data_IF_424764728727
#
_entry.id   IF_424764728727
#
_cell.length_a   1.000
_cell.length_b   1.000
_cell.length_c   1.000
_cell.angle_alpha   90.00
_cell.angle_beta   90.00
_cell.angle_gamma   90.00
#
_symmetry.space_group_name_H-M   'P 1'
#
loop_
_entity.id
_entity.type
_entity.pdbx_description
1 polymer ?
#
# COMPACT_ATOMS: atom_id res chain seq x y z
N UNK A 1 6.64 -1.09 -24.17
CA UNK A 1 5.92 0.15 -23.42
C UNK A 1 6.65 1.60 -24.20
N UNK A 2 5.68 2.20 -24.11
CA UNK A 2 5.83 3.82 -24.52
C UNK A 2 6.01 4.84 -23.66
N UNK A 3 6.98 5.41 -23.84
CA UNK A 3 7.40 6.41 -22.81
C UNK A 3 7.69 8.04 -23.31
N UNK A 4 7.37 8.99 -22.30
CA UNK A 4 7.53 10.87 -23.05
C UNK A 4 8.77 10.60 -23.46
N UNK A 5 9.10 11.46 -24.31
CA UNK A 5 10.54 11.90 -24.69
C UNK A 5 10.84 13.16 -23.82
N UNK A 6 9.87 13.71 -23.18
CA UNK A 6 10.54 14.65 -22.31
C UNK A 6 11.21 14.51 -20.86
N UNK A 7 12.56 14.41 -20.81
CA UNK A 7 13.31 14.43 -19.24
C UNK A 7 13.70 15.77 -18.45
N UNK A 8 13.21 15.65 -17.05
CA UNK A 8 13.33 16.42 -16.38
C UNK A 8 14.88 15.92 -15.49
N UNK A 9 16.47 16.47 -15.86
CA UNK A 9 17.24 15.99 -14.83
C UNK A 9 17.30 15.95 -13.53
N UNK A 10 16.51 17.03 -12.75
CA UNK A 10 16.44 17.48 -11.48
C UNK A 10 15.72 16.14 -10.80
N UNK A 11 15.28 15.56 -11.84
CA UNK A 11 14.35 13.64 -11.48
C UNK A 11 14.63 12.73 -11.61
N UNK A 12 16.10 13.03 -11.79
CA UNK A 12 16.67 11.53 -12.70
C UNK A 12 16.74 10.61 -11.44
N UNK A 13 17.58 11.08 -10.34
CA UNK A 13 17.79 10.17 -9.36
C UNK A 13 16.00 9.26 -8.45
N UNK A 14 15.62 10.11 -9.11
CA UNK A 14 13.69 9.33 -8.28
C UNK A 14 13.25 9.04 -9.12
N UNK A 15 12.61 9.73 -10.41
CA UNK A 15 11.73 9.21 -11.28
C UNK A 15 12.42 8.20 -12.66
N UNK A 16 13.97 8.95 -12.61
CA UNK A 16 14.64 7.89 -13.70
C UNK A 16 15.46 6.48 -13.05
N UNK A 17 16.31 6.42 -11.83
CA UNK A 17 15.65 5.43 -11.05
C UNK A 17 13.96 3.76 -11.18
N UNK A 18 12.87 5.21 -10.95
CA UNK A 18 11.86 3.84 -11.06
C UNK A 18 12.02 3.60 -12.83
N UNK A 19 11.75 4.58 -13.45
CA UNK A 19 12.03 4.63 -14.82
C UNK A 19 13.16 3.07 -15.14
N UNK A 20 14.45 2.88 -14.78
CA UNK A 20 15.15 1.86 -14.92
C UNK A 20 14.54 0.43 -14.57
N UNK A 21 14.07 0.67 -13.46
CA UNK A 21 13.13 -0.50 -12.50
C UNK A 21 12.32 -1.13 -13.41
N UNK A 22 11.41 0.34 -13.72
CA UNK A 22 9.88 -0.48 -14.65
C UNK A 22 10.51 -1.39 -15.78
N UNK A 23 11.52 -0.27 -16.79
CA UNK A 23 12.06 -1.51 -17.84
C UNK A 23 12.76 -2.80 -17.77
N UNK A 24 12.72 -2.34 -16.50
CA UNK A 24 13.81 -4.06 -16.36
C UNK A 24 13.10 -5.27 -16.09
N UNK A 25 11.78 -4.62 -15.61
CA UNK A 25 10.74 -5.61 -14.82
C UNK A 25 9.53 -5.56 -15.96
N UNK A 26 9.75 -5.10 -16.96
CA UNK A 26 8.97 -5.10 -18.14
C UNK A 26 8.42 -6.70 -18.60
N UNK A 27 6.84 -6.94 -18.79
CA UNK A 27 7.01 -8.32 -19.57
C UNK A 27 7.61 -9.68 -18.09
N UNK A 28 8.08 -9.38 -17.44
CA UNK A 28 8.19 -9.93 -16.21
C UNK A 28 7.73 -9.51 -14.75
N UNK A 29 6.14 -8.89 -15.11
CA UNK A 29 5.87 -8.46 -13.36
C UNK A 29 5.45 -9.90 -12.59
N UNK A 30 5.80 -9.53 -11.50
CA UNK A 30 5.63 -10.63 -10.24
C UNK A 30 4.18 -10.92 -10.30
N UNK A 31 3.21 -12.44 -10.08
CA UNK A 31 2.15 -12.22 -10.12
C UNK A 31 1.43 -12.82 -11.48
N UNK A 32 0.06 -12.99 -11.26
CA UNK A 32 -0.18 -14.00 -12.54
C UNK A 32 -1.88 -12.99 -12.64
N UNK A 33 -2.15 -12.11 -14.10
CA UNK A 33 -3.10 -11.06 -14.02
C UNK A 33 -4.50 -11.73 -14.13
N UNK A 34 -4.37 -13.15 -14.71
CA UNK A 34 -5.85 -13.65 -14.52
C UNK A 34 -6.08 -14.05 -13.18
N UNK A 35 -5.24 -14.80 -12.49
CA UNK A 35 -5.83 -14.64 -11.20
C UNK A 35 -5.99 -13.59 -10.07
N UNK A 36 -5.42 -12.73 -10.40
CA UNK A 36 -5.72 -11.17 -9.86
C UNK A 36 -7.28 -11.18 -10.15
N UNK A 37 -7.49 -11.30 -11.36
CA UNK A 37 -9.26 -11.13 -11.93
C UNK A 37 -9.98 -11.82 -10.96
N UNK A 38 -9.60 -13.37 -11.42
CA UNK A 38 -10.67 -13.96 -10.24
C UNK A 38 -10.65 -13.69 -8.86
N UNK A 39 -9.35 -13.03 -8.13
CA UNK A 39 -9.63 -12.75 -6.89
C UNK A 39 -10.32 -11.73 -6.72
N UNK A 40 -10.43 -10.90 -7.38
CA UNK A 40 -11.01 -9.74 -7.92
C UNK A 40 -12.75 -10.06 -7.69
N UNK A 41 -13.11 -10.98 -8.86
CA UNK A 41 -14.39 -11.57 -9.17
C UNK A 41 -14.97 -12.32 -7.14
N UNK A 42 -14.07 -12.95 -6.97
CA UNK A 42 -14.30 -13.58 -5.71
C UNK A 42 -14.83 -12.71 -4.74
N UNK A 43 -14.30 -11.89 -4.64
CA UNK A 43 -14.47 -10.55 -3.56
C UNK A 43 -15.85 -9.82 -4.11
N UNK A 44 -16.08 -9.56 -4.91
CA UNK A 44 -17.70 -8.92 -5.55
C UNK A 44 -18.74 -9.77 -5.15
N UNK A 45 -18.77 -11.22 -5.23
CA UNK A 45 -19.53 -12.20 -4.88
C UNK A 45 -19.58 -12.81 -3.31
N UNK A 46 -18.53 -11.74 -2.59
CA UNK A 46 -18.95 -11.98 -0.94
C UNK A 46 -20.57 -11.74 -0.25
N UNK A 47 -19.98 -12.17 0.59
CA UNK A 47 -21.21 -11.41 1.73
C UNK A 47 -20.91 -10.37 2.21
N UNK A 48 -19.30 -10.08 2.53
CA UNK A 48 -19.11 -9.45 2.96
C UNK A 48 -17.54 -8.65 2.64
N UNK A 49 -17.62 -7.84 1.39
CA UNK A 49 -16.63 -7.48 0.74
C UNK A 49 -15.45 -6.74 1.45
N UNK A 50 -13.91 -6.94 1.00
CA UNK A 50 -13.30 -6.35 2.18
C UNK A 50 -13.03 -5.03 1.19
N UNK A 51 -12.95 -3.60 2.11
CA UNK A 51 -12.45 -2.35 1.45
C UNK A 51 -11.24 -2.26 1.08
N UNK A 52 -10.30 -3.46 1.36
CA UNK A 52 -8.69 -3.36 0.45
C UNK A 52 -8.61 -5.18 0.37
N UNK A 53 -7.81 -4.81 -0.90
CA UNK A 53 -7.56 -6.37 -1.25
C UNK A 53 -6.58 -6.46 -1.83
N UNK A 54 -5.00 -6.93 -0.72
CA UNK A 54 -4.05 -6.78 -1.19
C UNK A 54 -3.26 -8.36 -2.29
N UNK A 55 -3.24 -7.64 -3.38
CA UNK A 55 -3.39 -9.00 -4.48
C UNK A 55 -1.59 -9.54 -5.08
N UNK A 56 -1.10 -10.37 -3.90
CA UNK A 56 0.53 -11.16 -4.16
C UNK A 56 1.15 -10.95 -2.70
N UNK A 57 1.89 -11.71 -2.77
CA UNK A 57 2.67 -11.86 -1.69
C UNK A 57 3.26 -10.17 -1.20
N UNK A 58 4.16 -9.84 -1.91
CA UNK A 58 4.39 -8.26 -1.71
C UNK A 58 3.38 -7.30 -1.83
N UNK A 59 2.17 -7.29 -2.41
CA UNK A 59 1.17 -6.24 -1.62
C UNK A 59 0.86 -6.62 0.02
N UNK A 60 1.04 -7.87 0.06
CA UNK A 60 0.40 -8.52 1.09
C UNK A 60 1.81 -7.99 2.53
N UNK A 61 3.09 -8.18 2.17
CA UNK A 61 3.99 -7.98 2.86
C UNK A 61 3.49 -6.28 3.16
N UNK A 62 3.62 -5.41 1.99
CA UNK A 62 3.96 -4.01 2.11
C UNK A 62 2.45 -3.72 3.23
N UNK A 63 1.17 -4.33 3.15
CA UNK A 63 0.37 -3.75 3.88
C UNK A 63 0.27 -4.17 5.80
N UNK A 64 1.10 -5.46 5.78
CA UNK A 64 1.16 -6.01 7.05
C UNK A 64 2.30 -4.86 7.48
N UNK A 65 3.51 -4.64 7.13
CA UNK A 65 4.43 -3.96 7.75
C UNK A 65 3.50 -2.74 7.84
N UNK A 66 2.96 -1.72 7.10
CA UNK A 66 2.22 -0.15 7.29
C UNK A 66 1.09 -0.43 8.77
N UNK A 67 0.60 -2.14 8.87
CA UNK A 67 -0.13 -1.60 9.82
C UNK A 67 0.42 -2.04 11.55
N UNK A 68 1.60 -2.40 11.13
CA UNK A 68 2.60 -2.67 12.10
C UNK A 68 3.07 -1.72 12.87
N UNK A 69 3.26 -0.64 11.90
CA UNK A 69 4.38 0.49 11.81
C UNK A 69 3.12 1.75 12.47
N UNK A 70 1.90 1.52 12.13
CA UNK A 70 1.11 2.09 12.83
C UNK A 70 1.02 1.32 13.90
N UNK A 71 0.52 0.34 14.35
CA UNK A 71 0.15 -0.09 15.81
C UNK A 71 1.37 0.24 16.60
N UNK A 72 3.03 0.16 16.39
CA UNK A 72 4.07 0.50 17.14
C UNK A 72 3.97 1.84 17.38
N UNK A 73 3.51 2.80 16.29
CA UNK A 73 3.19 3.93 16.75
C UNK A 73 2.28 4.59 17.68
N UNK A 74 0.99 3.64 17.54
CA UNK A 74 -0.11 4.06 18.89
C UNK A 74 0.50 3.58 19.85
N UNK A 75 1.11 2.16 20.07
CA UNK A 75 1.13 1.82 21.13
C UNK A 75 2.59 2.65 21.95
N UNK A 76 3.47 3.21 21.13
CA UNK A 76 4.65 4.20 21.66
C UNK A 76 3.72 5.66 22.24
N UNK A 77 2.63 5.90 21.57
CA UNK A 77 2.23 7.35 22.66
C UNK A 77 0.54 6.77 22.71
N UNK A 78 0.60 5.86 23.56
CA UNK A 78 -0.69 5.52 24.53
C UNK A 78 -1.07 6.23 25.36
N UNK A 79 -0.33 6.73 26.34
CA UNK A 79 -0.74 7.44 27.37
C UNK A 79 -1.13 8.98 27.03
N UNK A 80 -0.33 9.48 26.05
CA UNK A 80 -0.73 10.89 25.63
C UNK A 80 -2.31 10.37 25.05
N UNK A 81 -2.38 9.84 23.92
CA UNK A 81 -3.30 9.88 23.37
C UNK A 81 -4.80 9.89 23.79
N UNK A 82 -4.58 8.75 25.15
CA UNK A 82 -5.80 8.30 26.21
C UNK A 82 -5.65 9.33 26.95
N UNK A 83 -4.62 10.45 27.19
CA UNK A 83 -4.88 11.62 28.08
C UNK A 83 -5.23 12.68 27.09
N UNK A 84 -5.71 12.53 25.86
CA UNK A 84 -6.52 13.83 25.59
C UNK A 84 -7.93 13.39 25.40
N UNK A 85 -8.46 12.78 26.41
CA UNK A 85 -9.86 12.26 26.74
C UNK A 85 -10.56 14.00 27.22
N UNK A 86 -11.88 14.09 27.50
CA UNK A 86 -12.27 15.00 28.11
C UNK A 86 -12.35 14.77 29.16
N UNK A 87 -12.03 16.21 29.96
CA UNK A 87 -12.34 15.52 31.42
C UNK A 87 -13.58 15.34 31.57
N UNK A 88 -14.22 14.74 32.54
CA UNK A 88 -15.37 13.95 32.72
C UNK A 88 -15.83 14.97 33.62
N UNK A 89 -16.40 16.29 33.97
CA UNK A 89 -17.26 16.88 34.25
C UNK A 89 -18.39 16.63 34.58
N UNK A 90 -18.39 15.08 35.93
CA UNK A 90 -19.93 14.59 36.41
C UNK A 90 -20.65 16.33 36.47
N UNK A 91 -21.50 16.97 36.32
CA UNK A 91 -22.63 17.71 36.85
C UNK A 91 -23.50 17.01 37.96
#
# INVERSE_FOLDING_TARGET
MRRSGTRIEDYDEIAGARRAATLATYGHQPGGPARAAEAIITVTEAEQPPLSLPLGEVAYDVAQDRLDSLRTSFDAWRELTLGADHPTTSA
#
